data_IF_461292948557
#
_entry.id   IF_461292948557
#
_cell.length_a   1.000
_cell.length_b   1.000
_cell.length_c   1.000
_cell.angle_alpha   90.00
_cell.angle_beta   90.00
_cell.angle_gamma   90.00
#
_symmetry.space_group_name_H-M   'P 1'
#
loop_
_entity.id
_entity.type
_entity.pdbx_description
1 polymer ?
#
# COMPACT_ATOMS: atom_id res chain seq x y z
N UNK A 1 26.23 22.32 -38.56
CA UNK A 1 26.59 20.90 -38.09
C UNK A 1 24.85 20.17 -38.70
N UNK A 2 24.78 20.01 -39.82
CA UNK A 2 23.35 20.17 -39.89
C UNK A 2 22.43 18.93 -39.21
N UNK A 3 21.57 18.37 -38.45
CA UNK A 3 21.18 17.64 -37.82
C UNK A 3 20.05 16.90 -38.98
N UNK A 4 20.33 15.97 -39.33
CA UNK A 4 20.06 15.19 -40.62
C UNK A 4 18.39 15.22 -40.42
N UNK A 5 17.02 15.01 -41.04
CA UNK A 5 15.94 14.86 -40.89
C UNK A 5 15.64 13.88 -40.62
N UNK A 6 16.02 12.38 -40.79
CA UNK A 6 15.90 11.64 -40.30
C UNK A 6 16.16 11.27 -38.50
N UNK A 7 17.14 11.68 -38.07
CA UNK A 7 17.89 11.99 -36.58
C UNK A 7 16.30 12.41 -35.73
N UNK A 8 15.46 13.77 -36.73
CA UNK A 8 14.75 14.45 -36.04
C UNK A 8 13.46 13.56 -36.02
N UNK A 9 12.80 13.09 -36.94
CA UNK A 9 12.07 11.87 -36.93
C UNK A 9 11.91 10.84 -36.10
N UNK A 10 13.18 10.33 -36.19
CA UNK A 10 13.65 9.13 -35.06
C UNK A 10 13.72 9.77 -33.36
N UNK A 11 13.64 10.75 -33.06
CA UNK A 11 13.40 11.94 -31.88
C UNK A 11 11.96 12.18 -31.84
N UNK A 12 10.96 12.39 -32.66
CA UNK A 12 9.83 12.63 -32.26
C UNK A 12 8.75 11.51 -32.41
N UNK A 13 9.04 10.63 -32.89
CA UNK A 13 8.25 9.29 -32.13
C UNK A 13 8.46 8.72 -31.08
N UNK A 14 9.59 9.31 -30.48
CA UNK A 14 10.30 8.81 -29.38
C UNK A 14 9.53 9.57 -27.95
N UNK A 15 9.05 10.37 -28.66
CA UNK A 15 8.69 11.69 -28.06
C UNK A 15 7.60 11.32 -27.17
N UNK A 16 5.86 11.22 -28.10
CA UNK A 16 4.60 10.94 -28.05
C UNK A 16 4.92 9.54 -27.26
N UNK A 17 5.79 8.63 -27.39
CA UNK A 17 5.99 7.05 -27.19
C UNK A 17 5.93 6.96 -25.34
N UNK A 18 6.82 8.43 -25.50
CA UNK A 18 7.41 8.22 -23.97
C UNK A 18 6.84 9.14 -22.97
N UNK A 19 6.02 10.06 -23.38
CA UNK A 19 4.66 10.34 -23.03
C UNK A 19 3.36 9.68 -22.58
N UNK A 20 2.51 8.95 -23.31
CA UNK A 20 1.99 7.92 -23.68
C UNK A 20 2.52 6.98 -22.52
N UNK A 21 3.91 6.42 -22.22
CA UNK A 21 4.68 5.70 -21.75
C UNK A 21 4.19 5.82 -19.48
N UNK A 22 4.69 7.27 -19.85
CA UNK A 22 4.93 8.36 -18.53
C UNK A 22 3.07 8.07 -18.07
N UNK A 23 2.09 8.47 -18.92
CA UNK A 23 1.16 8.44 -18.24
C UNK A 23 0.43 6.74 -18.08
N UNK A 24 0.63 5.51 -18.52
CA UNK A 24 0.43 4.29 -18.04
C UNK A 24 0.92 3.96 -17.05
N UNK A 25 2.24 4.13 -17.05
CA UNK A 25 2.72 4.22 -15.82
C UNK A 25 2.60 5.01 -14.73
N UNK A 26 2.19 5.83 -14.81
CA UNK A 26 1.54 6.41 -13.34
C UNK A 26 0.12 6.27 -13.18
N UNK A 27 -0.69 6.22 -14.03
CA UNK A 27 -2.24 6.19 -13.77
C UNK A 27 -1.66 4.75 -12.96
N UNK A 28 -1.05 3.55 -13.66
CA UNK A 28 -0.81 2.37 -12.88
C UNK A 28 -0.81 2.54 -11.30
N UNK A 29 0.42 3.44 -11.36
CA UNK A 29 1.11 3.75 -9.74
C UNK A 29 -0.13 4.14 -8.89
N UNK A 30 -1.03 5.50 -9.49
CA UNK A 30 -1.87 5.72 -8.72
C UNK A 30 -3.07 4.57 -8.21
N UNK A 31 -3.43 4.01 -9.37
CA UNK A 31 -4.84 3.05 -9.11
C UNK A 31 -3.76 1.75 -8.08
N UNK A 32 -2.60 1.41 -8.01
CA UNK A 32 -2.21 0.24 -7.33
C UNK A 32 -1.93 1.15 -5.92
N UNK A 33 -1.52 2.05 -5.85
CA UNK A 33 -1.21 2.81 -4.51
C UNK A 33 -2.47 3.13 -3.34
N UNK A 34 -3.58 3.62 -4.78
CA UNK A 34 -4.66 3.26 -3.66
C UNK A 34 -5.43 2.11 -3.14
N UNK A 35 -5.45 1.07 -3.80
CA UNK A 35 -5.70 -0.27 -4.02
C UNK A 35 -4.50 -0.98 -2.64
N UNK A 36 -3.60 -0.65 -2.76
CA UNK A 36 -2.43 -1.22 -1.54
C UNK A 36 -2.73 -0.32 -0.54
N UNK A 37 -3.16 0.87 -0.01
CA UNK A 37 -3.91 1.92 0.70
C UNK A 37 -5.05 0.95 1.50
N UNK A 38 -5.78 1.13 0.54
CA UNK A 38 -7.66 0.64 0.70
C UNK A 38 -7.40 -0.52 1.65
N UNK A 39 -6.56 -1.56 0.98
CA UNK A 39 -6.26 -2.69 1.65
C UNK A 39 -5.33 -3.07 2.73
N UNK A 40 -4.83 -2.46 3.03
CA UNK A 40 -4.39 -2.49 4.57
C UNK A 40 -4.89 -1.78 5.57
N UNK A 41 -5.66 -0.15 5.13
CA UNK A 41 -6.54 -0.18 5.85
C UNK A 41 -7.96 -1.05 6.42
N UNK A 42 -8.27 -1.55 5.17
CA UNK A 42 -9.77 -2.38 5.51
C UNK A 42 -9.27 -4.11 6.06
N UNK A 43 -8.16 -4.23 6.06
CA UNK A 43 -7.02 -5.27 6.82
C UNK A 43 -7.01 -5.04 8.34
N UNK A 44 -6.62 -3.72 8.37
CA UNK A 44 -6.65 -4.02 9.97
C UNK A 44 -7.90 -3.52 10.71
N UNK A 45 -8.74 -2.97 9.80
CA UNK A 45 -10.23 -2.73 10.56
C UNK A 45 -10.82 -4.26 10.97
N UNK A 46 -10.86 -5.03 9.77
CA UNK A 46 -10.77 -6.41 10.25
C UNK A 46 -10.22 -6.89 11.22
N UNK A 47 -9.29 -6.64 11.90
CA UNK A 47 -8.48 -7.21 12.74
C UNK A 47 -9.07 -6.99 13.97
N UNK A 48 -9.31 -5.41 13.90
CA UNK A 48 -9.69 -4.84 14.92
C UNK A 48 -10.88 -5.12 15.42
N UNK A 49 -12.10 -5.16 14.11
CA UNK A 49 -13.47 -5.39 14.70
C UNK A 49 -13.67 -6.96 14.95
N UNK A 50 -13.31 -7.29 13.52
CA UNK A 50 -14.27 -8.88 13.45
C UNK A 50 -13.12 -10.18 14.26
N UNK A 51 -12.44 -9.90 14.50
CA UNK A 51 -11.29 -11.03 14.98
C UNK A 51 -10.86 -11.13 16.70
N UNK A 52 -11.50 -9.36 16.95
CA UNK A 52 -11.41 -9.61 18.19
C UNK A 52 -13.06 -10.10 18.50
N UNK A 53 -13.72 -9.43 17.92
CA UNK A 53 -15.25 -9.87 18.09
C UNK A 53 -14.60 -11.64 18.52
N UNK A 54 -14.42 -12.68 17.76
CA UNK A 54 -14.25 -13.89 17.31
C UNK A 54 -13.52 -14.70 18.83
N UNK A 55 -12.24 -13.52 19.19
CA UNK A 55 -11.72 -14.24 20.17
C UNK A 55 -12.78 -13.92 21.43
N UNK A 56 -13.32 -12.78 21.56
CA UNK A 56 -14.19 -12.48 22.71
C UNK A 56 -15.22 -13.76 23.13
N UNK A 57 -15.89 -14.51 21.95
CA UNK A 57 -16.65 -15.33 22.04
C UNK A 57 -16.28 -16.73 22.14
N UNK A 58 -14.26 -16.81 22.07
CA UNK A 58 -13.70 -18.03 21.96
C UNK A 58 -13.54 -18.21 23.48
N UNK A 59 -13.13 -16.51 24.51
CA UNK A 59 -13.04 -16.43 25.79
C UNK A 59 -14.07 -16.94 26.59
N UNK A 60 -15.50 -16.51 25.86
CA UNK A 60 -16.99 -16.86 26.68
C UNK A 60 -16.79 -18.03 27.27
N UNK A 61 -16.80 -18.79 25.70
CA UNK A 61 -17.27 -20.48 25.27
C UNK A 61 -16.13 -21.26 26.54
N UNK A 62 -15.07 -21.00 26.42
CA UNK A 62 -14.06 -21.42 27.55
C UNK A 62 -14.20 -21.47 28.77
N UNK A 63 -14.63 -19.96 29.45
CA UNK A 63 -15.32 -19.48 30.86
C UNK A 63 -16.74 -20.17 31.33
N UNK A 64 -17.57 -20.50 30.35
CA UNK A 64 -18.73 -21.00 30.64
C UNK A 64 -18.17 -22.52 30.77
N UNK A 65 -17.73 -23.63 29.82
CA UNK A 65 -17.28 -24.45 30.15
C UNK A 65 -16.82 -24.73 31.48
N UNK A 66 -15.34 -24.04 31.84
CA UNK A 66 -15.12 -23.72 33.08
C UNK A 66 -16.20 -23.97 34.31
N UNK A 67 -17.00 -22.94 34.05
CA UNK A 67 -17.93 -22.98 35.12
C UNK A 67 -19.24 -24.14 35.16
N UNK A 68 -19.70 -24.70 34.39
CA UNK A 68 -20.52 -25.89 34.19
C UNK A 68 -19.73 -27.27 35.27
N UNK A 69 -18.09 -27.43 34.17
CA UNK A 69 -17.67 -28.30 35.29
C UNK A 69 -16.99 -28.19 36.77
N UNK A 70 -17.34 -26.57 37.31
CA UNK A 70 -17.04 -26.43 38.08
C UNK A 70 -18.46 -26.42 39.88
N UNK A 71 -19.64 -26.57 38.43
CA UNK A 71 -21.26 -26.92 39.12
C UNK A 71 -20.97 -28.48 39.08
N UNK A 72 -20.32 -29.32 38.90
CA UNK A 72 -20.24 -30.49 39.11
C UNK A 72 -20.16 -30.64 41.18
N UNK A 73 -21.23 -31.66 41.38
CA UNK A 73 -21.42 -31.91 43.15
C UNK A 73 -20.32 -33.43 43.09
N UNK A 74 -20.41 -34.03 42.33
CA UNK A 74 -19.57 -35.75 42.67
C UNK A 74 -18.19 -35.84 42.07
N UNK A 75 -17.68 -35.23 41.22
CA UNK A 75 -16.31 -35.24 40.81
C UNK A 75 -15.19 -34.28 41.02
N UNK A 76 -16.43 -32.94 41.36
CA UNK A 76 -14.90 -31.61 41.69
C UNK A 76 -13.91 -31.14 41.73
N UNK A 77 -13.68 -32.14 43.18
CA UNK A 77 -12.65 -32.22 43.55
C UNK A 77 -11.37 -32.52 42.48
N UNK A 78 -11.79 -33.43 41.99
CA UNK A 78 -10.67 -34.07 40.49
C UNK A 78 -10.44 -33.18 39.44
N UNK A 79 -11.56 -32.67 39.15
CA UNK A 79 -11.97 -31.55 37.88
C UNK A 79 -11.36 -30.12 38.27
N UNK A 80 -10.72 -30.10 39.32
CA UNK A 80 -9.80 -28.91 40.27
C UNK A 80 -9.12 -28.02 39.12
N UNK A 81 -7.86 -28.85 38.26
CA UNK A 81 -6.78 -28.40 37.66
C UNK A 81 -7.38 -28.34 36.42
N UNK A 82 -8.56 -29.11 35.66
CA UNK A 82 -9.14 -28.58 34.31
C UNK A 82 -10.21 -27.42 34.48
N UNK A 83 -10.90 -27.18 35.12
CA UNK A 83 -11.33 -25.97 35.77
C UNK A 83 -10.64 -24.56 35.64
N UNK A 84 -9.32 -24.76 35.90
CA UNK A 84 -8.10 -23.97 36.40
C UNK A 84 -7.86 -23.42 35.18
N UNK A 85 -7.47 -24.72 34.11
CA UNK A 85 -6.88 -24.19 32.87
C UNK A 85 -7.31 -23.91 31.88
N UNK A 86 -9.33 -24.29 31.64
CA UNK A 86 -9.98 -23.83 31.22
C UNK A 86 -10.63 -22.26 31.36
N UNK A 87 -10.40 -22.24 32.61
CA UNK A 87 -10.83 -20.49 32.62
C UNK A 87 -9.17 -19.95 32.40
N UNK A 88 -8.22 -20.23 32.71
CA UNK A 88 -7.18 -19.69 31.98
C UNK A 88 -7.27 -19.48 30.76
N UNK A 89 -7.28 -20.46 30.00
CA UNK A 89 -7.51 -20.24 28.59
C UNK A 89 -8.34 -19.77 28.18
N UNK A 90 -9.86 -19.33 28.49
CA UNK A 90 -10.82 -18.30 29.10
C UNK A 90 -10.16 -16.51 28.80
N UNK A 91 -9.17 -16.43 29.75
CA UNK A 91 -8.70 -15.17 29.83
C UNK A 91 -7.91 -14.87 29.18
N UNK A 92 -7.06 -15.76 28.40
CA UNK A 92 -5.85 -15.62 27.49
C UNK A 92 -6.67 -15.09 26.41
N UNK A 93 -7.91 -15.85 25.50
CA UNK A 93 -8.08 -15.23 24.93
C UNK A 93 -8.84 -14.46 24.74
N UNK A 94 -9.41 -13.58 26.30
CA UNK A 94 -9.59 -12.57 26.13
C UNK A 94 -8.64 -11.37 25.85
N UNK A 95 -7.35 -11.44 26.79
CA UNK A 95 -6.07 -11.03 26.41
C UNK A 95 -5.87 -10.94 25.12
N UNK A 96 -5.82 -12.00 23.99
CA UNK A 96 -5.79 -11.66 22.47
C UNK A 96 -6.83 -10.80 22.47
N UNK A 97 -7.94 -10.67 22.68
CA UNK A 97 -8.49 -9.72 22.19
C UNK A 97 -8.95 -8.42 22.18
N UNK A 98 -7.72 -8.11 23.43
CA UNK A 98 -7.55 -7.09 23.66
C UNK A 98 -6.20 -6.28 23.17
N UNK A 99 -4.96 -7.17 22.22
CA UNK A 99 -4.08 -7.05 22.20
C UNK A 99 -4.17 -6.39 20.81
N UNK A 100 -5.90 -7.34 20.09
CA UNK A 100 -6.25 -6.63 18.65
C UNK A 100 -6.93 -5.50 18.61
N UNK A 101 -7.13 -5.08 19.65
CA UNK A 101 -7.64 -4.05 19.54
C UNK A 101 -6.55 -2.24 19.90
N UNK A 102 -5.44 -2.99 20.65
CA UNK A 102 -4.30 -1.42 20.89
C UNK A 102 -3.25 -1.46 19.75
N UNK A 103 -3.25 -2.67 19.06
CA UNK A 103 -1.46 -2.52 18.18
C UNK A 103 -2.15 -1.12 17.44
N UNK A 104 -1.48 -0.28 17.08
CA UNK A 104 -1.42 0.94 15.98
C UNK A 104 -0.39 1.67 15.62
N UNK A 105 0.74 1.92 16.33
CA UNK A 105 1.92 2.96 15.55
C UNK A 105 2.26 2.94 14.37
N UNK A 106 3.19 1.73 14.28
CA UNK A 106 3.64 1.43 12.80
C UNK A 106 2.72 0.90 11.60
N UNK A 107 1.65 0.49 11.89
CA UNK A 107 0.28 0.83 11.16
C UNK A 107 0.08 2.11 10.58
N UNK A 108 -0.22 2.66 11.68
CA UNK A 108 -0.11 4.55 11.33
C UNK A 108 1.00 4.77 10.48
N UNK A 109 1.84 4.50 11.07
CA UNK A 109 2.78 5.24 10.12
C UNK A 109 2.90 4.80 8.60
N UNK A 110 3.03 3.56 8.60
CA UNK A 110 3.07 2.88 7.05
C UNK A 110 1.59 3.17 6.44
N UNK A 111 -0.10 3.76 6.78
CA UNK A 111 -0.79 4.01 6.25
C UNK A 111 -0.58 5.70 6.29
N UNK A 112 -0.43 6.45 7.19
CA UNK A 112 0.01 7.77 6.54
C UNK A 112 1.03 8.16 5.53
N UNK A 113 2.00 7.41 5.26
CA UNK A 113 2.81 7.47 3.92
C UNK A 113 1.64 7.24 3.09
N UNK A 114 1.48 5.68 2.73
CA UNK A 114 0.38 5.32 1.72
C UNK A 114 -0.69 6.52 1.20
N UNK A 115 -1.30 7.11 2.64
CA UNK A 115 -2.10 8.44 2.02
C UNK A 115 -2.02 9.60 1.92
N UNK A 116 -0.85 9.77 2.08
CA UNK A 116 0.06 10.77 1.25
C UNK A 116 0.59 10.25 -0.08
N UNK A 117 1.17 9.70 -1.16
CA UNK A 117 1.22 9.32 -2.10
C UNK A 117 -0.60 8.62 -3.06
N UNK A 118 -1.45 8.65 -2.34
CA UNK A 118 -3.00 8.61 -2.65
C UNK A 118 -2.72 10.07 -2.51
N UNK A 119 -2.41 11.19 -2.24
CA UNK A 119 -3.06 12.72 -2.41
C UNK A 119 -2.12 13.45 -3.27
N UNK A 120 -1.11 12.69 -3.28
CA UNK A 120 -0.01 13.20 -4.67
C UNK A 120 -0.23 13.20 -5.96
N UNK A 121 -0.23 11.63 -6.31
CA UNK A 121 -0.33 11.00 -7.69
C UNK A 121 -1.51 11.37 -8.25
N UNK A 122 -2.71 11.77 -7.70
CA UNK A 122 -3.75 12.55 -9.12
C UNK A 122 -3.24 13.50 -9.46
N UNK A 123 -2.30 14.77 -8.86
CA UNK A 123 -2.11 15.68 -9.20
C UNK A 123 -0.99 15.85 -10.53
N UNK A 124 -0.73 14.37 -10.73
CA UNK A 124 0.18 14.60 -11.88
C UNK A 124 0.19 13.79 -13.74
N UNK A 125 -1.61 13.60 -13.55
CA UNK A 125 -2.59 13.53 -14.39
C UNK A 125 -2.60 14.65 -15.33
N UNK A 126 -2.64 15.89 -14.65
CA UNK A 126 -2.91 17.01 -15.20
C UNK A 126 -1.36 17.59 -16.07
N UNK A 127 0.32 17.06 -15.24
CA UNK A 127 1.58 17.66 -16.40
C UNK A 127 1.28 16.81 -16.82
N UNK A 128 0.62 15.65 -17.55
CA UNK A 128 1.12 14.67 -18.20
C UNK A 128 0.37 14.95 -19.61
N UNK A 129 -1.34 15.10 -19.37
CA UNK A 129 -1.76 15.57 -19.93
C UNK A 129 -1.10 16.81 -20.70
N UNK A 130 -0.49 17.90 -20.25
CA UNK A 130 -0.20 19.00 -21.06
C UNK A 130 1.73 18.52 -21.90
N UNK A 131 2.08 17.69 -21.43
CA UNK A 131 3.10 16.78 -21.93
C UNK A 131 2.46 15.79 -23.47
N UNK A 132 1.63 15.35 -23.09
CA UNK A 132 0.92 14.74 -24.55
C UNK A 132 0.23 15.98 -25.61
N UNK A 133 -0.30 17.09 -24.95
CA UNK A 133 -0.74 18.43 -25.95
C UNK A 133 0.24 19.12 -26.59
N UNK A 134 1.64 19.11 -25.96
CA UNK A 134 2.69 19.76 -26.04
C UNK A 134 3.42 18.10 -27.92
N UNK A 135 3.30 17.21 -27.11
CA UNK A 135 3.67 16.46 -28.27
C UNK A 135 2.99 15.96 -29.94
N UNK A 136 1.60 16.32 -29.64
CA UNK A 136 0.06 16.34 -30.61
C UNK A 136 0.13 17.47 -31.40
N UNK A 137 0.66 18.34 -30.60
CA UNK A 137 1.33 19.88 -31.13
C UNK A 137 2.52 19.89 -32.36
N UNK A 138 3.34 19.41 -31.75
CA UNK A 138 4.25 18.90 -32.71
C UNK A 138 4.62 17.81 -33.99
N UNK A 139 3.65 17.05 -33.65
CA UNK A 139 2.85 15.67 -34.60
C UNK A 139 2.44 16.82 -36.02
N UNK A 140 1.54 17.37 -35.38
CA UNK A 140 0.29 18.53 -36.32
C UNK A 140 0.96 19.40 -37.16
N UNK A 141 2.45 19.74 -35.88
CA UNK A 141 2.85 21.14 -36.81
C UNK A 141 3.88 20.00 -37.98
N UNK A 142 4.60 19.15 -38.07
CA UNK A 142 5.44 18.54 -38.88
C UNK A 142 4.64 18.16 -40.03
N UNK A 143 3.38 17.76 -39.89
CA UNK A 143 2.34 17.38 -40.89
C UNK A 143 2.03 18.77 -42.02
N UNK A 144 1.53 19.76 -40.90
CA UNK A 144 1.12 21.21 -41.91
C UNK A 144 2.68 21.66 -42.44
N UNK A 145 3.89 21.22 -42.11
CA UNK A 145 5.20 21.98 -42.63
C UNK A 145 5.37 20.97 -43.72
N UNK A 146 5.29 19.64 -43.73
CA UNK A 146 5.14 18.69 -45.59
C UNK A 146 3.98 18.71 -46.13
N UNK A 147 3.08 18.99 -45.93
CA UNK A 147 2.02 19.68 -46.74
C UNK A 147 2.04 20.88 -47.48
N UNK A 148 2.20 21.63 -46.77
CA UNK A 148 1.74 23.02 -47.16
C UNK A 148 2.73 24.27 -46.80
N UNK A 149 4.21 24.04 -46.25
CA UNK A 149 5.20 25.16 -45.86
C UNK A 149 4.45 26.48 -45.70
N UNK A 150 3.30 26.31 -44.93
CA UNK A 150 2.88 27.91 -44.44
C UNK A 150 2.93 28.08 -42.82
N UNK A 151 4.45 27.23 -42.42
CA UNK A 151 5.01 27.39 -40.91
C UNK A 151 6.43 27.96 -41.05
N UNK A 152 7.35 28.89 -40.21
CA UNK A 152 8.19 29.38 -40.53
C UNK A 152 9.22 28.27 -39.70
N UNK A 153 9.97 27.56 -40.24
CA UNK A 153 11.28 26.85 -39.62
C UNK A 153 11.81 26.97 -38.31
N UNK A 154 11.95 27.78 -38.14
CA UNK A 154 12.32 28.96 -36.81
C UNK A 154 11.26 28.36 -35.63
N UNK A 155 9.81 28.50 -35.89
CA UNK A 155 9.05 28.52 -35.04
C UNK A 155 8.59 26.85 -34.95
N UNK A 156 8.65 26.08 -36.04
CA UNK A 156 9.00 24.74 -35.83
C UNK A 156 10.37 24.57 -34.57
N UNK A 157 11.26 24.58 -34.45
CA UNK A 157 12.29 24.19 -34.07
C UNK A 157 11.99 24.82 -32.72
N UNK A 158 11.20 25.55 -32.46
CA UNK A 158 11.25 26.40 -31.07
C UNK A 158 10.49 25.39 -30.67
N UNK A 159 9.18 25.10 -30.88
CA UNK A 159 7.86 24.36 -30.65
C UNK A 159 8.31 23.02 -30.47
N UNK A 160 9.36 22.59 -30.75
CA UNK A 160 9.39 21.16 -30.68
C UNK A 160 10.67 21.33 -29.89
N UNK A 161 11.29 22.25 -29.76
CA UNK A 161 12.33 22.42 -28.58
C UNK A 161 11.42 22.50 -26.89
N UNK A 162 10.34 23.10 -26.88
CA UNK A 162 9.64 23.26 -25.90
C UNK A 162 8.86 22.44 -25.52
N UNK A 163 8.49 21.40 -26.60
CA UNK A 163 7.46 19.84 -26.10
C UNK A 163 8.62 19.13 -25.59
N UNK A 164 9.81 18.86 -26.27
CA UNK A 164 10.99 18.45 -25.50
C UNK A 164 11.47 18.43 -23.92
N UNK A 165 11.59 19.64 -23.82
CA UNK A 165 11.64 20.24 -22.53
C UNK A 165 10.98 20.14 -21.82
N UNK A 166 8.77 19.79 -21.80
CA UNK A 166 8.22 19.62 -21.55
C UNK A 166 8.01 18.11 -21.10
N UNK A 167 8.32 17.31 -22.32
CA UNK A 167 8.45 15.92 -22.08
C UNK A 167 9.41 15.10 -20.82
N UNK A 168 11.05 16.10 -21.14
CA UNK A 168 12.10 15.36 -20.34
C UNK A 168 11.91 16.04 -18.49
N UNK A 169 10.73 17.07 -18.50
CA UNK A 169 10.43 17.43 -16.84
C UNK A 169 9.15 16.48 -16.54
N UNK A 170 8.47 16.37 -17.86
CA UNK A 170 7.46 14.76 -16.91
C UNK A 170 8.80 13.84 -16.49
N UNK A 171 9.52 13.59 -17.41
CA UNK A 171 10.58 12.30 -16.86
C UNK A 171 11.25 12.30 -15.92
N UNK A 172 12.18 13.80 -15.88
CA UNK A 172 12.38 13.95 -13.86
C UNK A 172 11.65 13.49 -12.83
N UNK A 173 10.57 14.39 -12.82
CA UNK A 173 9.24 14.07 -12.43
C UNK A 173 9.03 12.91 -11.57
N UNK A 174 8.70 11.85 -13.05
CA UNK A 174 8.61 10.51 -12.80
C UNK A 174 9.77 9.40 -11.77
N UNK A 175 10.80 10.35 -12.21
CA UNK A 175 11.82 9.37 -11.71
C UNK A 175 12.02 10.06 -10.04
N UNK A 176 11.85 11.69 -9.69
CA UNK A 176 11.98 11.52 -8.22
C UNK A 176 10.46 11.33 -7.37
N UNK A 177 9.06 10.80 -7.87
CA UNK A 177 8.52 10.28 -7.65
C UNK A 177 8.87 8.57 -7.04
N UNK A 178 9.11 8.05 -7.85
CA UNK A 178 10.06 6.92 -8.01
C UNK A 178 11.06 6.66 -6.61
N UNK A 179 12.00 7.89 -6.60
CA UNK A 179 12.73 7.73 -5.80
C UNK A 179 12.40 8.15 -4.39
N UNK A 180 11.26 8.91 -4.17
CA UNK A 180 10.73 9.40 -2.86
C UNK A 180 10.11 7.68 -2.58
N UNK A 181 9.48 7.42 -3.36
CA UNK A 181 8.57 5.58 -3.52
C UNK A 181 9.63 4.84 -2.44
N UNK A 182 10.98 4.67 -3.66
CA UNK A 182 11.92 3.90 -2.90
C UNK A 182 12.49 4.18 -1.22
N UNK A 183 12.63 4.85 -0.85
CA UNK A 183 13.41 6.03 0.07
C UNK A 183 12.52 5.73 1.61
N UNK A 184 11.08 5.95 1.18
CA UNK A 184 10.26 6.06 2.54
C UNK A 184 9.80 4.78 2.20
N UNK A 185 9.47 3.89 1.30
CA UNK A 185 8.19 2.95 1.41
C UNK A 185 9.25 1.27 2.04
N UNK A 186 10.50 1.92 1.65
CA UNK A 186 11.33 0.77 2.00
C UNK A 186 11.83 0.39 3.23
N UNK A 187 11.67 1.95 4.40
CA UNK A 187 11.99 1.45 5.28
C UNK A 187 10.29 1.23 6.03
N UNK A 188 9.17 2.02 5.41
CA UNK A 188 8.19 1.80 5.94
C UNK A 188 7.35 0.58 6.15
N UNK A 189 7.90 -0.09 5.62
CA UNK A 189 7.11 -1.54 5.01
C UNK A 189 8.29 -2.48 5.71
N UNK A 190 9.53 -2.54 5.83
CA UNK A 190 10.14 -3.12 6.78
C UNK A 190 9.67 -3.00 8.11
N UNK A 191 9.76 -1.89 9.13
CA UNK A 191 9.55 -1.45 9.81
C UNK A 191 7.56 -2.09 10.35
N UNK A 192 6.90 -2.09 9.53
CA UNK A 192 5.95 -2.34 9.25
C UNK A 192 5.36 -4.02 9.51
N UNK A 193 6.73 -5.03 8.68
CA UNK A 193 6.27 -6.49 8.84
C UNK A 193 7.55 -6.63 10.37
N UNK A 194 8.16 -5.98 10.65
CA UNK A 194 8.61 -6.40 11.90
C UNK A 194 7.92 -6.04 13.08
N UNK A 195 7.11 -5.27 13.00
CA UNK A 195 5.69 -5.15 13.69
C UNK A 195 4.73 -6.10 13.73
N UNK A 196 4.11 -6.32 12.52
CA UNK A 196 3.09 -7.73 12.45
C UNK A 196 4.10 -9.04 13.19
N UNK A 197 5.48 -8.99 12.80
CA UNK A 197 6.06 -10.29 13.54
C UNK A 197 6.22 -9.82 14.81
N UNK A 198 6.09 -9.28 15.16
CA UNK A 198 6.15 -8.95 17.19
C UNK A 198 4.46 -9.46 17.35
N UNK A 199 3.75 -8.78 16.56
CA UNK A 199 3.13 -9.07 17.16
C UNK A 199 2.30 -10.40 17.54
N UNK A 200 2.35 -10.78 16.01
CA UNK A 200 2.16 -12.67 15.62
C UNK A 200 3.07 -13.44 17.53
N UNK A 201 4.26 -12.63 17.37
CA UNK A 201 4.88 -13.25 18.47
C UNK A 201 3.87 -13.31 19.72
N UNK A 202 3.68 -11.96 20.15
CA UNK A 202 3.01 -11.97 21.71
C UNK A 202 1.22 -13.01 21.96
N UNK A 203 0.98 -13.14 20.53
CA UNK A 203 -0.13 -13.61 20.39
C UNK A 203 -0.16 -15.19 20.74
N UNK A 204 1.03 -15.66 20.17
CA UNK A 204 1.52 -17.00 19.74
C UNK A 204 2.18 -17.25 21.82
N UNK A 205 2.99 -16.76 21.95
CA UNK A 205 3.37 -16.52 23.87
C UNK A 205 2.39 -16.98 24.99
N UNK A 206 1.22 -16.02 24.08
CA UNK A 206 -0.04 -15.79 25.33
C UNK A 206 -0.55 -17.25 25.00
N UNK A 207 -0.81 -17.75 23.91
CA UNK A 207 -1.54 -19.20 23.75
C UNK A 207 -0.89 -20.32 24.51
N UNK A 208 0.48 -20.25 24.20
CA UNK A 208 1.43 -21.19 24.85
C UNK A 208 1.34 -21.54 26.35
N UNK A 209 1.66 -20.29 27.05
CA UNK A 209 1.16 -20.28 28.27
C UNK A 209 0.14 -20.56 28.35
N UNK A 210 -1.18 -20.67 28.25
CA UNK A 210 -2.21 -21.24 28.09
C UNK A 210 -2.28 -22.34 28.32
N UNK A 211 -1.56 -23.00 27.32
CA UNK A 211 -1.38 -24.52 26.77
C UNK A 211 -0.76 -25.50 27.85
N UNK A 212 0.41 -24.52 28.57
CA UNK A 212 1.12 -25.04 29.55
C UNK A 212 0.08 -25.62 30.64
N UNK A 213 -0.54 -24.76 31.26
CA UNK A 213 -1.35 -24.80 32.44
C UNK A 213 -2.34 -26.26 32.30
N UNK A 214 -2.16 -27.19 31.02
CA UNK A 214 -2.86 -28.20 31.10
C UNK A 214 -1.73 -29.70 31.21
N UNK A 215 -0.70 -29.41 31.06
CA UNK A 215 0.50 -29.79 31.74
C UNK A 215 0.33 -31.06 32.87
N UNK A 216 0.38 -32.49 32.56
CA UNK A 216 0.26 -32.67 34.22
C UNK A 216 2.16 -32.91 34.33
N UNK A 217 1.81 -32.78 35.97
CA UNK A 217 3.05 -33.03 36.65
C UNK A 217 3.63 -34.77 36.54
#
# INVERSE_FOLDING_TARGET
MTITPILLTSLETKLVEKAETAERFLADLDRSTKFLCETVVEYHRKLSISIRKEFSKLSMAFLNMSKAIESDVHTKQLNTKLCSSLATTGNTFRNVSCIHAIQSEATINLQECLKEFTRLLPNTSTIISLAKAACLTVDELNRCNTDEQKVCQSDVNRIQSGALLITRSVQSECNLIMSQIRDEWMNKIKDYLYDQARFYHQIAEQIERAAQSFEID
#
